data_IF_033775448638
#
_entry.id   IF_033775448638
#
_cell.length_a   1.000
_cell.length_b   1.000
_cell.length_c   1.000
_cell.angle_alpha   90.00
_cell.angle_beta   90.00
_cell.angle_gamma   90.00
#
_symmetry.space_group_name_H-M   'P 1'
#
loop_
_entity.id
_entity.type
_entity.pdbx_description
1 polymer ?
#
# COMPACT_ATOMS: atom_id res chain seq x y z
N UNK A 1 -0.58 -56.77 5.75
CA UNK A 1 -0.67 -56.04 4.05
C UNK A 1 -0.93 -54.39 4.59
N UNK A 2 -0.22 -53.61 4.89
CA UNK A 2 -0.09 -52.31 5.38
C UNK A 2 -0.22 -51.35 4.18
N UNK A 3 -1.25 -50.63 3.96
CA UNK A 3 -1.52 -50.06 2.57
C UNK A 3 -1.19 -48.44 3.31
N UNK A 4 0.62 -48.06 2.69
CA UNK A 4 1.08 -46.89 2.60
C UNK A 4 0.38 -45.98 1.78
N UNK A 5 -0.61 -45.12 2.26
CA UNK A 5 -1.17 -44.21 1.25
C UNK A 5 -0.53 -43.09 1.35
N UNK A 6 0.40 -43.37 0.34
CA UNK A 6 1.31 -42.08 -0.33
C UNK A 6 0.10 -40.53 -0.47
N UNK A 7 0.00 -40.05 0.51
CA UNK A 7 -0.63 -38.59 0.37
C UNK A 7 0.43 -38.14 -0.44
N UNK A 8 -0.12 -38.06 -1.62
CA UNK A 8 0.46 -37.20 -2.97
C UNK A 8 0.80 -35.71 -1.62
N UNK A 9 2.21 -35.37 -1.66
CA UNK A 9 1.73 -33.71 -1.31
C UNK A 9 1.34 -32.73 -2.22
N UNK A 10 0.23 -31.93 -2.17
CA UNK A 10 -0.08 -31.20 -2.89
C UNK A 10 1.31 -30.23 -3.00
N UNK A 11 1.32 -29.78 -4.36
CA UNK A 11 2.38 -29.04 -5.15
C UNK A 11 1.75 -27.77 -4.76
N UNK A 12 2.95 -26.57 -4.43
CA UNK A 12 3.38 -25.39 -4.34
C UNK A 12 2.88 -24.60 -5.21
N UNK A 13 1.36 -23.83 -4.94
CA UNK A 13 1.27 -22.95 -5.97
C UNK A 13 1.43 -21.51 -5.49
N UNK A 14 2.48 -20.94 -6.68
CA UNK A 14 3.18 -19.68 -6.38
C UNK A 14 2.50 -18.71 -6.83
N UNK A 15 2.32 -17.42 -6.34
CA UNK A 15 1.98 -16.58 -7.12
C UNK A 15 2.98 -15.41 -6.79
N UNK A 16 3.58 -14.41 -8.32
CA UNK A 16 4.95 -13.78 -8.23
C UNK A 16 4.71 -12.33 -8.35
N UNK A 17 4.95 -11.41 -8.29
CA UNK A 17 5.08 -10.28 -8.55
C UNK A 17 5.41 -8.98 -7.23
N UNK A 18 5.33 -7.47 -7.19
CA UNK A 18 6.08 -6.57 -6.46
C UNK A 18 4.69 -6.51 -5.42
N UNK A 19 3.33 -6.39 -6.45
CA UNK A 19 2.28 -6.27 -5.36
C UNK A 19 1.89 -4.90 -4.20
N UNK A 20 2.02 -4.15 -4.84
CA UNK A 20 2.26 -2.80 -4.30
C UNK A 20 0.74 -2.18 -4.21
N UNK A 21 0.39 -1.91 -3.29
CA UNK A 21 -1.21 -1.60 -2.55
C UNK A 21 -2.06 -2.87 -2.81
N UNK A 22 -1.54 -4.17 -3.10
CA UNK A 22 -2.21 -5.44 -3.00
C UNK A 22 -3.62 -5.16 -3.34
N UNK A 23 -3.87 -4.49 -4.87
CA UNK A 23 -5.76 -3.89 -5.10
C UNK A 23 -6.40 -5.14 -5.89
N UNK A 24 -7.28 -4.63 -6.77
CA UNK A 24 -8.06 -6.02 -7.01
C UNK A 24 -7.66 -6.83 -7.65
N UNK A 25 -7.21 -6.37 -8.92
CA UNK A 25 -5.94 -6.94 -9.95
C UNK A 25 -5.15 -7.84 -9.30
N UNK A 26 -4.20 -7.74 -8.41
CA UNK A 26 -3.21 -8.48 -7.37
C UNK A 26 -4.21 -9.45 -6.58
N UNK A 27 -5.58 -9.23 -5.96
CA UNK A 27 -6.20 -10.42 -5.78
C UNK A 27 -6.47 -11.21 -6.60
N UNK A 28 -6.60 -11.17 -8.30
CA UNK A 28 -6.73 -12.08 -8.83
C UNK A 28 -5.80 -13.44 -8.98
N UNK A 29 -4.77 -12.53 -9.08
CA UNK A 29 -3.24 -13.50 -9.39
C UNK A 29 -2.94 -14.00 -7.80
N UNK A 30 -3.27 -13.61 -6.93
CA UNK A 30 -3.09 -14.53 -5.17
C UNK A 30 -4.34 -15.65 -5.08
N UNK A 31 -5.48 -15.40 -6.05
CA UNK A 31 -6.43 -16.51 -5.50
C UNK A 31 -6.20 -17.81 -6.03
N UNK A 32 -5.96 -18.65 -4.94
CA UNK A 32 -5.56 -20.33 -4.85
C UNK A 32 -4.01 -20.47 -4.85
N UNK A 33 -3.34 -19.33 -4.81
CA UNK A 33 -1.76 -19.21 -4.10
C UNK A 33 -1.35 -19.52 -3.00
N UNK A 34 -1.12 -20.80 -2.79
CA UNK A 34 -0.51 -21.13 -1.33
C UNK A 34 0.74 -20.29 -0.55
N UNK A 35 1.46 -20.19 -1.76
CA UNK A 35 2.94 -18.88 -0.78
C UNK A 35 2.76 -17.92 -2.49
N UNK A 36 3.75 -16.66 -2.13
CA UNK A 36 3.94 -15.68 -2.48
C UNK A 36 5.47 -15.39 -2.65
N UNK A 37 6.05 -15.16 -3.86
CA UNK A 37 7.53 -14.41 -4.03
C UNK A 37 7.07 -12.81 -4.01
N UNK A 38 7.60 -12.26 -3.50
CA UNK A 38 7.48 -10.58 -3.89
C UNK A 38 9.43 -9.95 -3.19
N UNK A 39 9.09 -9.11 -3.38
CA UNK A 39 10.03 -8.25 -2.92
C UNK A 39 10.13 -7.00 -1.73
N UNK A 40 11.21 -6.91 -1.33
CA UNK A 40 10.91 -6.07 -0.15
C UNK A 40 10.93 -4.83 -0.57
N UNK A 41 11.97 -4.23 -1.39
CA UNK A 41 12.11 -2.91 -2.05
C UNK A 41 11.55 -2.88 -3.50
N UNK A 42 11.02 -1.78 -4.13
CA UNK A 42 10.59 -1.57 -5.27
C UNK A 42 11.60 -1.81 -6.31
N UNK A 43 11.79 -2.53 -7.51
CA UNK A 43 12.67 -3.03 -8.79
C UNK A 43 13.01 -1.63 -8.68
N UNK A 44 12.53 -0.75 -9.53
CA UNK A 44 13.14 0.65 -9.92
C UNK A 44 14.06 1.19 -8.99
N UNK A 45 14.05 0.96 -8.00
CA UNK A 45 14.58 1.74 -6.52
C UNK A 45 15.97 1.13 -6.86
N UNK A 46 16.37 0.19 -7.39
CA UNK A 46 17.41 -0.43 -7.77
C UNK A 46 18.39 -0.19 -9.55
N UNK A 47 17.14 -0.48 -10.26
CA UNK A 47 17.20 -0.14 -11.54
C UNK A 47 17.04 1.52 -12.02
N UNK A 48 16.36 2.08 -11.90
CA UNK A 48 16.43 3.38 -12.32
C UNK A 48 15.61 4.38 -11.03
N UNK A 49 16.46 4.78 -10.03
CA UNK A 49 15.70 5.00 -8.57
C UNK A 49 15.13 6.30 -8.87
N UNK A 50 15.34 7.40 -10.32
CA UNK A 50 14.83 8.51 -10.57
C UNK A 50 13.57 8.22 -11.22
N UNK A 51 12.80 6.94 -11.36
CA UNK A 51 11.60 6.63 -12.07
C UNK A 51 10.93 5.71 -10.43
N UNK A 52 11.42 5.84 -9.47
CA UNK A 52 11.15 5.15 -8.47
C UNK A 52 9.83 5.53 -7.82
N UNK A 53 8.65 4.68 -8.12
CA UNK A 53 7.63 5.81 -7.03
C UNK A 53 7.46 5.54 -5.95
N UNK A 54 6.67 6.12 -5.45
CA UNK A 54 6.29 6.37 -3.53
C UNK A 54 5.00 5.21 -4.18
N UNK A 55 5.30 4.66 -2.84
CA UNK A 55 4.76 3.30 -2.53
C UNK A 55 2.86 3.51 -1.95
N UNK A 56 2.63 2.51 -2.25
CA UNK A 56 0.86 3.04 -2.02
C UNK A 56 0.73 2.24 -0.46
N UNK A 57 1.81 1.20 -0.09
CA UNK A 57 1.88 0.76 1.09
C UNK A 57 3.23 0.25 1.92
N UNK A 58 2.94 0.68 3.07
CA UNK A 58 4.67 0.09 3.66
C UNK A 58 4.57 -1.18 3.78
N UNK A 59 6.31 -1.74 3.55
CA UNK A 59 6.63 -3.24 2.88
C UNK A 59 5.81 -3.89 4.20
N UNK A 60 6.26 -3.75 5.27
CA UNK A 60 5.79 -5.17 6.26
C UNK A 60 4.22 -4.95 6.56
N UNK A 61 2.96 -3.97 6.06
CA UNK A 61 1.98 -3.86 5.75
C UNK A 61 1.09 -4.45 4.38
N UNK A 62 2.05 -4.25 3.44
CA UNK A 62 2.35 -5.29 2.22
C UNK A 62 2.44 -6.73 2.50
N UNK A 63 3.44 -7.54 3.14
CA UNK A 63 3.70 -8.90 3.57
C UNK A 63 2.95 -9.27 4.37
N UNK A 64 1.94 -8.88 5.22
CA UNK A 64 1.00 -9.00 5.91
C UNK A 64 -0.39 -9.16 4.96
N UNK A 65 -0.18 -8.57 4.43
CA UNK A 65 -1.74 -8.29 3.71
C UNK A 65 -1.20 -9.63 2.92
N UNK A 66 -0.46 -9.85 2.28
CA UNK A 66 0.02 -11.30 1.05
C UNK A 66 -0.25 -12.04 1.82
N UNK A 67 0.13 -12.14 3.22
CA UNK A 67 -0.29 -13.58 3.82
C UNK A 67 -2.10 -14.14 3.92
N UNK A 68 -3.05 -12.85 4.13
CA UNK A 68 -4.36 -12.97 4.44
C UNK A 68 -5.08 -12.74 3.60
N UNK A 69 -5.23 -11.85 2.55
CA UNK A 69 -6.16 -11.66 1.98
C UNK A 69 -6.84 -11.86 1.02
N UNK A 70 -7.97 -12.61 0.82
CA UNK A 70 -8.72 -13.40 0.15
C UNK A 70 -8.29 -14.98 0.44
N UNK A 71 -7.69 -15.55 1.88
CA UNK A 71 -7.54 -16.65 2.04
C UNK A 71 -7.99 -17.27 3.04
N UNK A 72 -8.45 -18.54 3.55
CA UNK A 72 -9.09 -18.76 4.93
C UNK A 72 -7.40 -19.17 5.63
N UNK A 73 -6.39 -19.50 4.71
CA UNK A 73 -4.85 -20.40 5.42
C UNK A 73 -4.20 -19.15 5.06
N UNK A 74 -3.18 -19.03 6.03
CA UNK A 74 -2.53 -17.94 5.76
C UNK A 74 -1.20 -18.43 4.49
N UNK A 75 -0.90 -17.66 3.91
CA UNK A 75 -0.28 -18.07 2.57
C UNK A 75 1.44 -17.50 3.11
N UNK A 76 2.63 -18.28 2.63
CA UNK A 76 4.12 -17.78 3.00
C UNK A 76 4.41 -16.89 2.13
N UNK A 77 5.23 -16.09 2.53
CA UNK A 77 5.43 -15.02 1.46
C UNK A 77 7.13 -14.89 2.32
N UNK A 78 7.35 -15.44 0.41
CA UNK A 78 9.28 -14.88 0.36
C UNK A 78 8.99 -13.64 -0.17
N UNK A 79 9.32 -12.79 0.61
CA UNK A 79 9.80 -11.14 0.65
C UNK A 79 11.48 -11.32 0.39
N UNK A 80 11.94 -10.81 -0.90
CA UNK A 80 13.36 -10.99 -1.34
C UNK A 80 14.01 -9.53 -1.01
N UNK A 81 15.11 -9.19 -1.05
CA UNK A 81 15.61 -7.87 -1.89
C UNK A 81 15.79 -7.78 -3.00
N UNK A 82 15.15 -7.04 -3.44
CA UNK A 82 16.06 -6.77 -5.30
C UNK A 82 17.06 -6.14 -5.43
N UNK A 83 17.88 -6.84 -5.61
CA UNK A 83 19.34 -6.10 -5.82
C UNK A 83 19.94 -6.11 -6.69
N UNK A 84 21.08 -5.21 -7.60
CA UNK A 84 21.66 -5.57 -9.14
C UNK A 84 21.77 -7.03 -9.37
N UNK A 85 22.54 -8.07 -8.07
CA UNK A 85 22.64 -9.59 -8.14
C UNK A 85 21.36 -10.23 -8.95
N UNK A 86 20.27 -9.85 -8.40
CA UNK A 86 18.94 -10.40 -8.61
C UNK A 86 18.51 -9.93 -10.05
N UNK A 87 18.86 -8.57 -10.60
CA UNK A 87 18.37 -7.65 -11.55
C UNK A 87 19.36 -8.71 -13.08
N UNK A 88 20.78 -8.98 -12.22
CA UNK A 88 21.41 -9.56 -13.62
C UNK A 88 21.40 -10.86 -13.58
N UNK A 89 20.19 -11.56 -13.10
CA UNK A 89 20.55 -12.70 -13.49
C UNK A 89 19.77 -13.27 -14.42
N UNK A 90 20.03 -14.23 -15.21
CA UNK A 90 19.46 -14.58 -16.53
C UNK A 90 17.98 -15.55 -15.91
N UNK A 91 16.90 -15.40 -17.36
CA UNK A 91 16.08 -16.21 -17.04
C UNK A 91 16.27 -17.75 -16.90
N UNK A 92 17.15 -18.43 -17.16
CA UNK A 92 17.45 -19.57 -16.79
C UNK A 92 18.11 -19.61 -15.13
N UNK A 93 19.01 -19.11 -14.82
CA UNK A 93 18.88 -18.58 -13.36
C UNK A 93 17.93 -18.36 -12.42
N UNK A 94 17.15 -17.58 -12.71
CA UNK A 94 15.88 -17.57 -12.18
C UNK A 94 14.67 -18.66 -12.26
N UNK A 95 14.82 -19.52 -12.77
CA UNK A 95 14.11 -20.78 -13.27
C UNK A 95 14.86 -21.45 -11.95
N UNK A 96 16.10 -21.49 -12.13
CA UNK A 96 17.25 -22.47 -11.23
C UNK A 96 16.99 -22.20 -9.88
N UNK A 97 16.91 -20.87 -9.36
CA UNK A 97 16.09 -19.96 -8.50
C UNK A 97 14.88 -20.31 -8.00
N UNK A 98 13.96 -21.12 -8.63
CA UNK A 98 12.65 -20.99 -8.40
C UNK A 98 12.53 -22.51 -7.67
N UNK A 99 12.98 -23.25 -8.73
CA UNK A 99 13.49 -24.83 -8.31
C UNK A 99 13.88 -24.86 -7.13
N UNK A 100 14.97 -24.79 -6.26
CA UNK A 100 15.73 -24.29 -5.59
C UNK A 100 14.88 -23.89 -3.81
N UNK A 101 14.24 -22.42 -4.60
CA UNK A 101 13.79 -22.50 -3.27
C UNK A 101 11.98 -22.92 -2.90
N UNK A 102 12.01 -23.52 -4.13
CA UNK A 102 9.82 -23.96 -3.88
C UNK A 102 10.19 -25.29 -4.37
N UNK A 103 10.69 -26.97 -3.92
CA UNK A 103 11.32 -27.74 -4.46
C UNK A 103 9.79 -28.40 -5.02
N UNK A 104 8.69 -28.26 -3.99
CA UNK A 104 7.34 -28.84 -4.73
C UNK A 104 6.68 -28.09 -5.74
N UNK A 105 6.72 -26.73 -6.43
CA UNK A 105 6.17 -25.82 -6.99
C UNK A 105 5.68 -26.79 -8.30
N UNK A 106 4.11 -26.50 -8.77
CA UNK A 106 3.39 -27.24 -9.77
C UNK A 106 2.79 -26.27 -10.27
N UNK A 107 2.77 -24.82 -9.70
CA UNK A 107 2.14 -23.61 -10.32
C UNK A 107 2.63 -22.28 -10.17
N UNK A 108 2.52 -21.63 -11.17
CA UNK A 108 3.00 -20.12 -10.93
C UNK A 108 2.08 -19.39 -11.93
N UNK A 109 1.62 -18.37 -10.58
CA UNK A 109 0.54 -17.51 -10.79
C UNK A 109 1.19 -16.14 -11.27
N UNK A 110 1.03 -15.38 -12.52
CA UNK A 110 1.21 -14.01 -12.50
C UNK A 110 0.25 -12.67 -13.41
N UNK A 111 0.60 -12.24 -13.05
CA UNK A 111 -0.12 -10.95 -14.11
C UNK A 111 0.55 -11.22 -15.93
N UNK A 112 -0.62 -10.85 -16.55
CA UNK A 112 0.33 -10.28 -18.15
C UNK A 112 1.69 -9.75 -18.57
N UNK A 113 1.81 -9.05 -17.76
CA UNK A 113 2.68 -7.84 -18.10
C UNK A 113 3.91 -8.21 -17.43
N UNK A 114 3.60 -9.40 -16.33
CA UNK A 114 5.07 -9.71 -15.62
C UNK A 114 6.08 -9.99 -16.59
N UNK A 115 7.40 -9.78 -15.79
CA UNK A 115 8.69 -9.68 -16.56
C UNK A 115 9.93 -10.14 -15.07
N UNK A 116 10.63 -11.16 -15.79
CA UNK A 116 11.72 -11.31 -14.62
C UNK A 116 13.30 -11.68 -15.54
N UNK A 117 14.30 -11.93 -14.73
CA UNK A 117 15.53 -12.18 -15.52
C UNK A 117 16.03 -10.80 -16.03
N UNK A 118 17.10 -10.63 -16.15
CA UNK A 118 18.48 -9.72 -16.88
C UNK A 118 17.11 -8.91 -18.05
N UNK A 119 16.98 -7.94 -17.80
CA UNK A 119 16.64 -6.71 -19.18
C UNK A 119 15.17 -7.10 -19.26
N UNK A 120 14.46 -7.81 -18.09
CA UNK A 120 12.89 -8.35 -18.23
C UNK A 120 13.00 -9.18 -19.46
N UNK A 121 14.10 -9.70 -19.66
CA UNK A 121 13.51 -11.04 -20.62
C UNK A 121 12.64 -12.15 -20.44
N UNK A 122 13.08 -12.55 -19.46
CA UNK A 122 12.25 -13.86 -18.66
C UNK A 122 10.18 -13.66 -19.06
N UNK A 123 9.44 -13.96 -19.75
CA UNK A 123 8.08 -13.55 -19.50
C UNK A 123 7.25 -15.26 -18.82
N UNK A 124 6.19 -14.88 -19.19
CA UNK A 124 5.36 -16.65 -18.56
C UNK A 124 5.24 -17.25 -19.81
N UNK A 125 5.43 -16.92 -21.03
CA UNK A 125 5.71 -18.03 -22.02
C UNK A 125 7.13 -18.41 -21.47
N UNK A 126 8.11 -18.00 -21.23
CA UNK A 126 9.52 -18.62 -20.78
C UNK A 126 9.28 -19.32 -19.50
N UNK A 127 8.74 -19.70 -18.77
CA UNK A 127 8.21 -20.60 -17.98
C UNK A 127 7.65 -21.68 -17.97
N UNK A 128 6.72 -21.62 -19.08
CA UNK A 128 6.07 -22.47 -20.19
C UNK A 128 6.92 -23.39 -20.18
N UNK A 129 8.29 -23.22 -21.45
CA UNK A 129 8.86 -23.45 -21.91
C UNK A 129 10.05 -24.11 -21.47
N UNK A 130 10.59 -24.10 -19.88
CA UNK A 130 11.03 -24.54 -18.80
C UNK A 130 10.06 -25.41 -18.30
N UNK A 131 8.98 -25.76 -18.34
CA UNK A 131 7.92 -26.92 -17.89
C UNK A 131 6.66 -26.51 -16.69
N UNK A 132 7.30 -24.83 -16.70
CA UNK A 132 5.86 -25.04 -15.44
C UNK A 132 5.17 -25.08 -15.93
N UNK A 133 3.72 -25.43 -15.04
CA UNK A 133 2.41 -24.92 -15.40
C UNK A 133 2.04 -23.48 -14.91
N UNK A 134 1.64 -22.45 -15.79
CA UNK A 134 1.33 -21.03 -15.23
C UNK A 134 0.28 -20.62 -16.06
N UNK A 135 -0.48 -20.00 -14.66
CA UNK A 135 -1.43 -19.14 -14.78
C UNK A 135 -1.47 -17.69 -14.97
N UNK A 136 -1.89 -17.25 -16.36
CA UNK A 136 -1.47 -15.97 -16.21
C UNK A 136 -3.24 -15.00 -15.97
N UNK A 137 -3.36 -14.63 -14.75
CA UNK A 137 -4.54 -13.58 -14.64
C UNK A 137 -5.06 -12.45 -15.32
N UNK A 138 -6.09 -12.12 -15.83
CA UNK A 138 -6.84 -11.37 -16.52
C UNK A 138 -6.60 -10.38 -15.67
N UNK A 139 -6.86 -9.19 -16.36
CA UNK A 139 -7.05 -7.51 -15.34
C UNK A 139 -8.20 -7.31 -14.83
N UNK A 140 -8.69 -7.12 -13.79
CA UNK A 140 -9.04 -6.21 -12.57
C UNK A 140 -9.60 -5.24 -13.72
N UNK A 141 -10.73 -4.62 -13.89
CA UNK A 141 -11.21 -3.47 -14.36
C UNK A 141 -11.59 -2.84 -13.34
N UNK A 142 -11.29 -0.95 -13.77
CA UNK A 142 -12.57 -0.84 -12.74
C UNK A 142 -13.20 0.60 -13.58
N UNK A 143 -14.25 0.58 -14.17
CA UNK A 143 -15.01 1.34 -15.35
C UNK A 143 -14.74 0.32 -16.28
N UNK A 144 -14.08 0.93 -17.15
CA UNK A 144 -13.30 0.25 -18.83
C UNK A 144 -11.92 0.31 -18.92
N UNK A 145 -11.33 0.51 -17.74
CA UNK A 145 -9.65 0.72 -17.58
C UNK A 145 -9.48 -0.95 -16.64
N UNK A 146 -8.15 -0.65 -17.32
CA UNK A 146 -7.27 -1.64 -16.07
C UNK A 146 -6.97 -1.53 -14.67
N UNK A 147 -6.97 -1.97 -13.74
CA UNK A 147 -6.59 -1.64 -12.32
C UNK A 147 -4.99 -2.00 -12.34
N UNK A 148 -4.82 -0.90 -11.90
CA UNK A 148 -3.07 -0.97 -11.50
C UNK A 148 -2.34 0.00 -11.16
N UNK A 149 -1.56 -0.20 -9.75
CA UNK A 149 -0.75 0.23 -9.15
C UNK A 149 -0.43 2.14 -9.59
N UNK A 150 -0.34 2.27 -10.96
CA UNK A 150 -0.01 3.24 -11.11
C UNK A 150 -1.50 4.55 -11.38
N UNK A 151 -2.20 3.79 -11.90
CA UNK A 151 -3.99 4.62 -11.27
C UNK A 151 -4.10 4.42 -10.44
N UNK A 152 -4.13 3.99 -9.66
CA UNK A 152 -4.13 4.18 -8.15
C UNK A 152 -3.30 5.35 -7.59
N UNK A 153 -2.46 5.53 -7.89
CA UNK A 153 -0.99 6.68 -7.43
C UNK A 153 -1.56 8.03 -8.08
N UNK A 154 -1.83 7.90 -9.72
CA UNK A 154 -2.54 8.56 -10.05
C UNK A 154 -4.07 9.73 -9.50
N UNK A 155 -5.02 8.77 -9.05
CA UNK A 155 -6.22 8.88 -8.73
C UNK A 155 -5.49 9.66 -7.35
N UNK A 156 -4.93 9.05 -6.19
CA UNK A 156 -4.42 9.91 -5.39
C UNK A 156 -3.66 11.23 -5.30
N UNK A 157 -3.10 11.01 -6.48
CA UNK A 157 -2.47 12.57 -6.82
C UNK A 157 -3.27 13.61 -7.36
N UNK A 158 -4.50 13.18 -7.65
CA UNK A 158 -5.47 14.15 -8.38
C UNK A 158 -6.70 14.48 -6.73
N UNK A 159 -6.28 13.43 -6.09
CA UNK A 159 -7.50 13.56 -4.52
C UNK A 159 -8.65 12.92 -4.79
N UNK A 160 -8.65 11.71 -5.75
CA UNK A 160 -9.90 10.91 -6.27
C UNK A 160 -9.92 9.79 -5.72
N UNK A 161 -9.65 9.96 -4.12
CA UNK A 161 -9.54 9.14 -3.00
C UNK A 161 -10.64 7.86 -3.14
N UNK A 162 -12.13 8.27 -3.95
CA UNK A 162 -13.05 7.18 -3.99
C UNK A 162 -12.50 6.49 -5.07
N UNK A 163 -12.26 7.01 -5.87
CA UNK A 163 -11.53 6.12 -7.04
C UNK A 163 -10.62 4.89 -6.42
N UNK A 164 -9.43 5.87 -6.20
CA UNK A 164 -8.44 4.48 -5.59
C UNK A 164 -8.95 3.98 -4.75
N UNK A 165 -9.82 3.91 -3.77
CA UNK A 165 -10.69 2.86 -2.91
C UNK A 165 -10.98 1.83 -3.91
N UNK A 166 -12.62 1.95 -4.87
CA UNK A 166 -12.50 1.08 -5.34
C UNK A 166 -11.84 0.48 -6.18
N UNK A 167 -10.75 0.82 -6.72
CA UNK A 167 -9.57 -0.14 -7.62
C UNK A 167 -9.17 -0.97 -6.59
N UNK A 168 -8.49 -0.57 -5.08
CA UNK A 168 -7.81 -1.04 -3.85
C UNK A 168 -8.39 -2.16 -3.34
N UNK A 169 -10.37 -1.93 -3.41
CA UNK A 169 -11.65 -2.57 -2.88
C UNK A 169 -11.21 -2.56 -1.73
N UNK A 170 -10.84 -1.66 -0.84
CA UNK A 170 -10.57 -1.02 0.53
C UNK A 170 -10.26 0.67 1.29
N UNK A 171 -10.40 1.16 1.55
CA UNK A 171 -9.84 2.43 2.19
C UNK A 171 -8.29 2.28 1.37
N UNK A 172 -8.01 3.51 1.17
CA UNK A 172 -6.53 4.08 1.62
C UNK A 172 -6.27 4.17 2.64
N UNK A 173 -4.69 3.55 3.34
CA UNK A 173 -4.29 3.93 4.44
C UNK A 173 -2.93 4.25 4.42
N UNK A 174 -2.92 5.37 5.47
CA UNK A 174 -1.17 5.40 6.05
C UNK A 174 -1.18 5.01 7.63
N UNK A 175 0.12 4.28 7.88
CA UNK A 175 0.26 4.42 9.10
C UNK A 175 1.62 5.10 9.50
N UNK A 176 1.60 5.23 11.11
CA UNK A 176 2.74 6.18 10.94
C UNK A 176 2.71 6.24 12.76
N UNK A 177 3.71 6.17 13.68
CA UNK A 177 3.77 6.60 14.96
C UNK A 177 3.37 8.23 14.87
N UNK A 178 2.78 8.51 15.93
CA UNK A 178 1.89 9.70 16.39
C UNK A 178 3.27 10.89 16.92
N UNK A 179 3.46 11.84 16.42
CA UNK A 179 4.41 13.05 17.17
C UNK A 179 3.49 14.12 17.32
N UNK A 180 4.13 14.42 18.41
CA UNK A 180 3.46 15.42 19.64
C UNK A 180 3.59 16.70 18.76
N UNK A 181 2.35 17.07 18.27
CA UNK A 181 2.31 18.82 17.29
C UNK A 181 2.57 19.78 18.25
N UNK A 182 2.77 20.82 18.16
CA UNK A 182 3.14 22.17 19.13
C UNK A 182 1.43 22.90 19.45
N UNK A 183 0.41 21.78 19.75
CA UNK A 183 -0.63 22.09 20.43
C UNK A 183 -1.71 23.21 20.14
N UNK A 184 -1.16 23.85 18.76
CA UNK A 184 -2.14 24.21 18.04
C UNK A 184 -3.34 24.02 17.80
N UNK A 185 -3.70 22.91 17.64
CA UNK A 185 -5.55 22.29 17.60
C UNK A 185 -5.83 22.16 19.51
N UNK A 186 -5.10 22.04 20.63
CA UNK A 186 -5.50 21.99 21.77
C UNK A 186 -6.36 23.68 22.25
N UNK A 187 -5.95 24.56 21.27
CA UNK A 187 -6.59 25.53 21.56
C UNK A 187 -8.46 25.67 21.37
N UNK A 188 -8.78 24.58 20.38
CA UNK A 188 -9.96 24.18 19.87
C UNK A 188 -10.77 23.10 20.64
N UNK A 189 -10.22 22.29 21.73
CA UNK A 189 -10.72 21.23 22.45
C UNK A 189 -10.36 20.17 21.58
N UNK A 190 -9.75 19.59 20.57
CA UNK A 190 -9.55 18.29 19.80
C UNK A 190 -8.20 18.50 19.85
N UNK A 191 -7.78 16.84 20.16
CA UNK A 191 -6.34 16.56 20.23
C UNK A 191 -6.22 16.52 18.82
N UNK A 192 -5.15 16.90 18.52
CA UNK A 192 -4.17 16.89 17.22
C UNK A 192 -3.51 15.54 16.65
N UNK A 193 -3.11 14.61 16.15
CA UNK A 193 -2.38 13.74 15.81
C UNK A 193 -1.24 14.12 14.54
N UNK A 194 0.12 14.45 14.87
CA UNK A 194 0.83 14.87 13.36
C UNK A 194 1.36 13.21 13.07
N UNK A 195 1.64 12.95 11.77
CA UNK A 195 2.30 11.79 11.29
C UNK A 195 3.34 12.56 10.13
N UNK A 196 4.47 12.18 10.22
CA UNK A 196 5.44 12.16 8.90
C UNK A 196 4.79 11.03 8.07
N UNK A 197 4.88 11.18 6.88
CA UNK A 197 4.14 10.18 5.53
C UNK A 197 4.60 10.53 4.75
N UNK A 198 5.44 9.47 3.85
CA UNK A 198 5.51 9.43 2.28
C UNK A 198 4.26 9.41 1.54
N UNK A 199 3.38 9.29 1.19
CA UNK A 199 2.17 8.95 0.18
C UNK A 199 1.84 9.44 -0.90
N UNK A 200 1.84 9.36 -2.30
CA UNK A 200 1.58 9.71 -3.15
C UNK A 200 0.16 10.52 -3.14
N UNK A 201 -0.07 11.22 -2.48
CA UNK A 201 -1.75 11.58 -2.05
C UNK A 201 -1.42 13.47 -2.42
N UNK A 202 -2.60 13.76 -2.79
CA UNK A 202 -2.78 15.66 -3.33
C UNK A 202 -2.58 16.29 -1.77
N UNK A 203 -1.72 17.22 -2.30
CA UNK A 203 -2.19 17.91 -0.99
C UNK A 203 -3.14 18.57 -0.25
N UNK A 204 -3.52 18.87 0.61
CA UNK A 204 -4.92 18.88 0.99
C UNK A 204 -5.73 18.46 2.34
N UNK A 205 -7.13 18.32 2.46
CA UNK A 205 -7.75 18.31 3.70
C UNK A 205 -8.32 17.41 3.24
N UNK A 206 -8.53 16.12 3.87
CA UNK A 206 -9.39 15.02 3.60
C UNK A 206 -10.53 14.49 4.97
N UNK A 207 -11.73 13.84 4.34
CA UNK A 207 -12.32 13.23 5.35
C UNK A 207 -11.42 11.37 5.86
N UNK A 208 -11.07 11.33 7.23
CA UNK A 208 -10.38 10.31 7.45
C UNK A 208 -10.94 9.59 8.34
N UNK A 209 -10.56 8.08 8.75
CA UNK A 209 -11.05 7.26 9.87
C UNK A 209 -10.19 6.93 10.54
N UNK A 210 -9.81 6.83 11.91
CA UNK A 210 -8.74 6.38 12.70
C UNK A 210 -9.43 5.52 13.61
N UNK A 211 -8.38 4.48 14.36
CA UNK A 211 -9.36 3.72 15.82
C UNK A 211 -9.98 4.64 16.66
N UNK A 212 -9.62 5.99 16.50
CA UNK A 212 -10.08 6.39 17.35
C UNK A 212 -11.55 7.77 16.88
N UNK A 213 -11.76 7.07 15.89
CA UNK A 213 -13.13 7.23 15.16
C UNK A 213 -12.52 8.36 13.87
N UNK A 214 -13.48 9.45 13.60
CA UNK A 214 -13.47 9.92 12.62
C UNK A 214 -12.85 11.57 12.58
N UNK A 215 -12.05 11.79 11.24
CA UNK A 215 -11.27 13.20 11.30
C UNK A 215 -11.28 13.67 10.75
N UNK A 216 -10.90 14.99 10.52
CA UNK A 216 -9.82 15.57 9.79
C UNK A 216 -8.73 16.03 9.45
N UNK A 217 -8.13 15.59 8.29
CA UNK A 217 -6.97 15.50 8.04
C UNK A 217 -5.92 16.06 6.84
N UNK A 218 -5.39 17.44 7.67
CA UNK A 218 -4.55 17.86 6.48
C UNK A 218 -2.80 17.09 6.02
N UNK A 219 -3.16 17.13 4.88
CA UNK A 219 -1.93 16.25 4.27
C UNK A 219 -0.78 17.43 3.58
N UNK A 220 0.20 17.92 4.27
CA UNK A 220 0.64 19.34 3.37
C UNK A 220 2.15 19.60 3.99
N UNK A 221 2.87 20.41 3.16
CA UNK A 221 4.24 20.80 3.45
C UNK A 221 4.15 21.55 4.43
N UNK A 222 5.02 21.12 5.41
CA UNK A 222 5.07 21.76 6.79
C UNK A 222 4.63 23.22 6.58
N UNK A 223 4.73 23.37 7.91
CA UNK A 223 3.89 24.62 8.81
C UNK A 223 4.56 26.17 8.87
N UNK A 224 3.09 26.39 8.39
CA UNK A 224 2.98 27.83 9.56
C UNK A 224 3.60 28.09 10.85
N UNK A 225 4.97 28.46 10.94
CA UNK A 225 5.09 29.00 12.05
C UNK A 225 6.60 28.16 12.31
N UNK A 226 7.81 28.56 12.00
CA UNK A 226 8.82 28.09 12.58
C UNK A 226 9.76 27.31 11.17
N UNK A 227 11.50 27.61 11.41
CA UNK A 227 12.34 26.56 10.68
C UNK A 227 12.09 25.05 11.14
N UNK A 228 11.05 24.34 10.45
CA UNK A 228 10.92 23.07 10.88
C UNK A 228 11.82 22.33 9.57
N UNK A 229 12.92 21.00 10.21
CA UNK A 229 13.22 20.37 9.74
C UNK A 229 12.83 18.82 9.06
N UNK A 230 11.19 19.09 8.65
CA UNK A 230 10.63 18.08 7.69
C UNK A 230 11.08 17.99 6.41
N UNK A 231 11.59 17.04 6.06
CA UNK A 231 11.99 17.11 4.38
C UNK A 231 10.80 16.49 3.87
N UNK A 232 9.81 16.26 4.28
CA UNK A 232 8.60 15.45 3.74
C UNK A 232 7.00 15.63 4.39
N UNK A 233 6.14 15.59 3.67
CA UNK A 233 5.09 16.31 4.25
C UNK A 233 4.74 15.56 5.39
N UNK A 234 3.48 16.17 6.01
CA UNK A 234 3.04 15.69 7.18
C UNK A 234 1.40 15.85 7.40
N UNK A 235 1.31 14.64 7.97
CA UNK A 235 -0.29 14.38 8.13
C UNK A 235 -0.92 14.89 9.47
N UNK A 236 -1.61 16.01 9.47
CA UNK A 236 -2.43 16.56 10.91
C UNK A 236 -3.93 16.05 10.80
N UNK A 237 -3.95 15.14 11.81
CA UNK A 237 -5.35 14.64 11.82
C UNK A 237 -6.11 15.38 13.21
N UNK A 238 -7.43 15.67 12.99
CA UNK A 238 -8.15 16.37 13.75
C UNK A 238 -9.52 15.86 14.26
N UNK A 239 -8.93 15.07 15.45
CA UNK A 239 -10.72 14.15 15.66
C UNK A 239 -11.89 15.24 15.72
N UNK A 240 -13.00 14.77 15.23
CA UNK A 240 -14.39 15.07 14.99
C UNK A 240 -14.57 14.82 16.37
N UNK A 241 -15.21 14.25 16.81
CA UNK A 241 -15.81 13.73 18.38
C UNK A 241 -15.16 13.61 19.84
N UNK A 242 -13.92 14.09 19.63
CA UNK A 242 -12.99 14.18 20.82
C UNK A 242 -12.85 12.92 21.36
N UNK A 243 -11.36 12.41 21.20
CA UNK A 243 -10.92 11.18 21.86
C UNK A 243 -10.48 11.14 23.45
N UNK A 244 -9.99 10.89 24.29
CA UNK A 244 -9.32 10.50 24.85
C UNK A 244 -8.32 9.76 24.31
N UNK A 245 -7.00 9.87 23.46
CA UNK A 245 -5.74 9.58 23.43
C UNK A 245 -5.69 8.78 25.12
N UNK A 246 -5.53 7.14 24.68
CA UNK A 246 -4.53 6.43 25.62
C UNK A 246 -3.28 6.81 25.14
N UNK A 247 -2.52 7.23 26.18
CA UNK A 247 -0.82 7.88 25.55
C UNK A 247 -0.59 6.95 26.04
N UNK A 248 -0.85 5.06 26.08
CA UNK A 248 -0.22 4.46 26.93
C UNK A 248 0.78 3.53 26.10
N UNK A 249 0.69 4.13 24.87
CA UNK A 249 1.31 3.25 23.59
C UNK A 249 1.91 4.52 22.54
N UNK A 250 3.10 5.45 22.43
CA UNK A 250 3.19 6.56 21.98
C UNK A 250 4.26 6.06 20.61
N UNK A 251 4.59 4.55 20.72
CA UNK A 251 5.20 4.08 19.56
C UNK A 251 4.42 3.07 19.12
N UNK A 252 3.33 2.67 19.00
CA UNK A 252 2.55 2.01 18.38
C UNK A 252 1.65 2.74 16.80
N UNK A 253 2.40 2.31 15.79
CA UNK A 253 1.84 2.47 15.04
C UNK A 253 0.38 2.95 14.46
N UNK A 254 -0.12 4.35 14.18
CA UNK A 254 -1.43 4.66 14.02
C UNK A 254 -1.72 4.12 12.39
N UNK A 255 -3.07 3.92 12.04
CA UNK A 255 -3.58 3.58 11.29
C UNK A 255 -4.58 4.92 10.66
N UNK A 256 -4.37 5.61 9.48
CA UNK A 256 -5.39 6.56 9.10
C UNK A 256 -5.74 6.28 8.06
N UNK A 257 -7.06 5.64 7.80
CA UNK A 257 -7.82 5.55 6.51
C UNK A 257 -8.66 6.62 5.53
N UNK A 258 -8.04 7.08 4.70
CA UNK A 258 -8.80 7.96 3.74
C UNK A 258 -9.77 7.97 3.19
N UNK A 259 -10.93 8.61 3.05
CA UNK A 259 -12.29 8.86 2.53
C UNK A 259 -12.72 9.66 1.75
N UNK A 260 -11.97 10.53 1.53
CA UNK A 260 -12.82 11.53 0.34
C UNK A 260 -12.06 13.18 0.88
N UNK A 261 -11.38 13.65 -0.60
CA UNK A 261 -10.69 14.95 -0.55
C UNK A 261 -11.74 15.83 -0.50
N UNK A 262 -11.44 16.90 0.38
CA UNK A 262 -12.21 18.02 0.93
C UNK A 262 -12.25 19.51 0.20
N UNK A 263 -10.51 19.30 -0.04
CA UNK A 263 -9.99 20.53 -0.40
C UNK A 263 -8.32 20.93 -1.08
N UNK A 264 -7.89 21.77 -1.32
CA UNK A 264 -6.68 22.24 -1.47
C UNK A 264 -6.37 22.56 0.11
N UNK A 265 -5.14 22.78 -0.22
CA UNK A 265 -4.21 23.57 0.67
C UNK A 265 -4.83 24.77 0.77
N UNK A 266 -4.84 25.24 1.90
CA UNK A 266 -5.57 26.74 1.80
C UNK A 266 -4.36 27.83 2.83
N UNK A 267 -3.84 29.20 2.21
CA UNK A 267 -3.10 29.91 3.78
C UNK A 267 -3.89 30.91 4.59
N UNK A 268 -3.64 30.96 5.58
CA UNK A 268 -4.37 31.83 6.75
C UNK A 268 -3.57 32.60 6.86
N UNK A 269 -4.46 34.30 6.90
CA UNK A 269 -3.89 35.73 7.49
C UNK A 269 -4.08 35.29 8.96
N UNK A 270 -4.50 34.85 9.48
CA UNK A 270 -4.95 35.09 10.89
C UNK A 270 -5.73 33.66 12.01
N UNK A 271 -5.74 33.14 12.95
CA UNK A 271 -5.91 31.99 13.76
C UNK A 271 -7.61 31.88 13.41
N UNK A 272 -8.48 33.04 13.68
CA UNK A 272 -9.92 33.09 13.52
C UNK A 272 -10.06 32.72 12.36
N UNK A 273 -9.79 33.20 11.19
CA UNK A 273 -9.82 32.55 9.67
C UNK A 273 -9.45 30.87 9.38
N UNK A 274 -8.26 30.96 10.13
CA UNK A 274 -8.19 28.67 9.91
C UNK A 274 -9.32 28.50 11.19
N UNK A 275 -9.73 28.70 12.16
CA UNK A 275 -10.68 28.20 13.20
C UNK A 275 -12.05 27.89 12.53
N UNK A 276 -12.74 29.07 11.72
CA UNK A 276 -13.63 29.02 10.69
C UNK A 276 -13.31 27.98 9.67
N UNK A 277 -12.42 28.03 9.13
CA UNK A 277 -12.33 26.88 8.19
C UNK A 277 -12.29 25.41 8.71
N UNK A 278 -11.49 24.99 10.00
CA UNK A 278 -11.66 23.72 10.27
C UNK A 278 -12.89 23.36 10.90
N UNK A 279 -14.11 24.67 11.35
CA UNK A 279 -15.05 24.36 12.20
C UNK A 279 -15.55 23.91 10.41
N UNK A 280 -15.94 24.33 9.33
CA UNK A 280 -16.14 24.12 8.10
C UNK A 280 -16.15 22.70 7.62
N UNK A 281 -14.81 22.28 7.70
CA UNK A 281 -14.05 21.24 7.27
C UNK A 281 -14.88 19.53 8.02
N UNK A 282 -14.96 20.21 9.29
CA UNK A 282 -15.43 19.36 10.44
C UNK A 282 -16.66 18.97 9.93
N UNK A 283 -17.38 20.19 9.85
CA UNK A 283 -19.04 20.04 9.35
C UNK A 283 -19.43 19.16 8.20
N UNK A 284 -18.60 19.03 6.92
CA UNK A 284 -18.36 18.80 5.51
C UNK A 284 -18.46 16.99 6.05
N UNK A 285 -17.53 16.87 6.67
CA UNK A 285 -17.12 15.63 7.40
C UNK A 285 -18.06 14.74 7.89
N UNK A 286 -18.74 15.64 8.99
CA UNK A 286 -19.62 14.61 9.55
C UNK A 286 -21.10 14.07 8.42
N UNK A 287 -21.07 15.32 7.43
CA UNK A 287 -21.89 14.79 6.23
C UNK A 287 -21.43 14.26 5.27
N UNK A 288 -20.23 13.70 5.33
CA UNK A 288 -19.87 12.83 4.51
C UNK A 288 -20.05 11.66 4.92
N UNK A 289 -21.32 10.40 4.92
CA UNK A 289 -21.54 9.21 5.50
C UNK A 289 -21.22 8.19 4.29
#
# INVERSE_FOLDING_TARGET
MSADVHKKNKGVRLAVGFFDGVHLGHRRILAGADAVLTFRNHPLSILDPTRAPALLMDVEERISMLRTVGTKKPRNVHAVEFTKRFASMAPEDFVSYLRSEFPDLEKVHCGGNWRFGANGAGTPQTLRDFGFSVKVSRYAKCGDEAISSTRIRAALAEGDVELANSMLGRRFSVSGCAVHGKGVGCKLGAPTLNFEVSAPLRLGVYVVDTPYGRGVANYGTAPTMGESAWQAPVLEVHLIDGCNFDEEDPDSPLKVEFLRFLRPEKRFSDTDSLCRQIAADVKAARSAG
#
